data_IF_359815351448
#
_entry.id   IF_359815351448
#
_cell.length_a   1.000
_cell.length_b   1.000
_cell.length_c   1.000
_cell.angle_alpha   90.00
_cell.angle_beta   90.00
_cell.angle_gamma   90.00
#
_symmetry.space_group_name_H-M   'P 1'
#
loop_
_entity.id
_entity.type
_entity.pdbx_description
1 polymer ?
#
# COMPACT_ATOMS: atom_id res chain seq x y z
N UNK A 1 3.54 7.17 -19.62
CA UNK A 1 2.61 8.03 -19.14
C UNK A 1 2.91 8.10 -17.54
N UNK A 2 2.52 9.22 -16.53
CA UNK A 2 2.68 8.87 -15.11
C UNK A 2 1.39 9.27 -14.14
N UNK A 3 0.97 7.83 -13.85
CA UNK A 3 -0.18 8.08 -12.82
C UNK A 3 0.17 8.93 -11.56
N UNK A 4 -1.12 9.53 -11.51
CA UNK A 4 -1.38 10.19 -10.13
C UNK A 4 -1.31 9.17 -8.82
N UNK A 5 -0.72 9.52 -7.55
CA UNK A 5 -0.52 8.84 -6.56
C UNK A 5 -2.13 9.07 -5.95
N UNK A 6 -3.18 8.26 -5.76
CA UNK A 6 -4.67 8.61 -5.21
C UNK A 6 -4.18 8.80 -4.05
N UNK A 7 -3.48 8.00 -2.72
CA UNK A 7 -3.35 8.74 -1.53
C UNK A 7 -3.14 10.30 -1.30
N UNK A 8 -2.27 10.94 -2.00
CA UNK A 8 -2.43 12.32 -2.24
C UNK A 8 -3.60 13.22 -2.65
N UNK A 9 -4.73 12.53 -2.92
CA UNK A 9 -6.26 12.93 -3.15
C UNK A 9 -6.50 13.90 -1.85
N UNK A 10 -7.54 14.65 -2.13
CA UNK A 10 -8.42 15.47 -1.48
C UNK A 10 -9.29 15.20 -0.90
N UNK A 11 -9.77 13.66 -1.10
CA UNK A 11 -10.77 12.81 -1.10
C UNK A 11 -10.42 11.67 -0.07
N UNK A 12 -9.29 11.14 -0.46
CA UNK A 12 -8.56 10.06 0.48
C UNK A 12 -8.24 10.60 1.68
N UNK A 13 -7.34 12.38 1.71
CA UNK A 13 -6.96 12.79 2.79
C UNK A 13 -8.08 13.31 3.67
N UNK A 14 -9.15 13.34 3.68
CA UNK A 14 -10.48 13.70 4.25
C UNK A 14 -11.04 12.20 5.18
N UNK A 15 -11.06 11.44 4.06
CA UNK A 15 -11.15 10.60 4.80
C UNK A 15 -10.61 9.68 6.24
N UNK A 16 -9.04 9.55 5.34
CA UNK A 16 -8.07 9.34 6.62
C UNK A 16 -8.36 10.36 7.69
N UNK A 17 -8.78 11.59 7.60
CA UNK A 17 -8.66 12.11 8.51
C UNK A 17 -10.11 12.01 9.57
N UNK A 18 -10.93 11.61 8.68
CA UNK A 18 -12.49 11.23 9.43
C UNK A 18 -12.07 9.96 10.07
N UNK A 19 -11.40 9.27 9.62
CA UNK A 19 -10.75 8.01 10.10
C UNK A 19 -10.01 7.87 11.65
N UNK A 20 -9.05 8.79 11.84
CA UNK A 20 -8.48 9.14 12.65
C UNK A 20 -9.27 9.76 13.76
N UNK A 21 -10.25 10.86 13.44
CA UNK A 21 -11.37 11.11 14.47
C UNK A 21 -12.19 9.77 15.28
N UNK A 22 -12.58 9.03 14.22
CA UNK A 22 -13.45 8.42 14.72
C UNK A 22 -12.55 7.07 15.22
N UNK A 23 -11.94 6.73 15.06
CA UNK A 23 -10.04 5.92 16.15
C UNK A 23 -10.33 6.64 17.33
N UNK A 24 -10.07 7.63 17.61
CA UNK A 24 -10.44 8.30 18.41
C UNK A 24 -11.42 8.30 19.46
N UNK A 25 -12.77 8.29 18.79
CA UNK A 25 -14.16 8.28 19.33
C UNK A 25 -13.95 7.18 20.14
N UNK A 26 -13.31 5.52 19.10
CA UNK A 26 -13.62 4.76 19.83
C UNK A 26 -12.99 4.39 20.72
N UNK A 27 -11.20 4.79 21.15
CA UNK A 27 -10.46 4.60 22.11
C UNK A 27 -11.03 5.21 23.27
N UNK A 28 -11.56 6.76 23.38
CA UNK A 28 -12.44 7.20 24.41
C UNK A 28 -13.65 5.87 25.30
N UNK A 29 -14.27 5.88 24.25
CA UNK A 29 -15.31 4.40 24.45
C UNK A 29 -14.69 3.43 25.34
N UNK A 30 -13.67 3.03 24.77
CA UNK A 30 -13.08 2.06 25.37
C UNK A 30 -12.29 1.94 26.56
N UNK A 31 -11.69 2.76 26.94
CA UNK A 31 -11.21 3.75 28.11
C UNK A 31 -12.02 4.00 29.13
N UNK A 32 -12.99 4.49 29.14
CA UNK A 32 -14.71 4.84 29.34
C UNK A 32 -15.19 3.53 30.13
N UNK A 33 -14.64 2.38 29.52
CA UNK A 33 -15.33 0.50 30.03
C UNK A 33 -14.13 0.26 30.39
N UNK A 34 -12.99 0.62 31.24
CA UNK A 34 -12.01 0.01 32.16
C UNK A 34 -12.42 -0.33 33.24
N UNK A 35 -12.25 -1.10 34.15
CA UNK A 35 -12.41 -0.87 35.48
C UNK A 35 -11.19 -1.17 35.99
N UNK A 36 -10.23 -1.66 35.82
CA UNK A 36 -8.71 -1.40 35.66
C UNK A 36 -7.50 -2.47 34.76
N UNK A 37 -6.86 -2.57 35.32
CA UNK A 37 -5.36 -3.26 34.76
C UNK A 37 -4.68 -4.64 35.60
N UNK A 38 -4.64 -5.61 34.38
CA UNK A 38 -4.62 -6.61 34.86
C UNK A 38 -2.56 -6.65 34.54
N UNK A 39 -1.81 -6.81 35.18
CA UNK A 39 0.01 -6.93 34.71
C UNK A 39 0.29 -8.46 34.86
N UNK A 40 1.15 -8.62 33.42
CA UNK A 40 1.56 -10.18 33.05
C UNK A 40 2.67 -9.95 32.27
N UNK A 41 4.31 -10.00 33.27
CA UNK A 41 5.29 -9.86 32.94
C UNK A 41 5.50 -7.97 32.72
N UNK A 42 5.84 -7.31 31.70
CA UNK A 42 5.85 -6.41 31.64
C UNK A 42 4.89 -5.78 30.46
N UNK A 43 3.56 -6.12 30.18
CA UNK A 43 2.67 -5.65 29.57
C UNK A 43 1.43 -5.74 30.48
N UNK A 44 0.58 -4.48 30.20
CA UNK A 44 -0.36 -4.16 31.07
C UNK A 44 -1.87 -4.07 29.80
N UNK A 45 -2.94 -4.88 30.81
CA UNK A 45 -4.08 -5.76 29.84
C UNK A 45 -5.05 -4.89 30.39
N UNK A 46 -5.93 -4.67 30.09
CA UNK A 46 -7.07 -3.96 30.64
C UNK A 46 -8.18 -4.44 30.88
N UNK A 47 -8.55 -4.59 32.04
CA UNK A 47 -9.88 -5.22 33.08
C UNK A 47 -11.01 -4.97 32.61
N UNK A 48 -11.88 -4.96 31.58
CA UNK A 48 -13.30 -3.99 31.42
C UNK A 48 -14.29 -4.71 32.56
N UNK A 49 -15.02 -3.87 32.26
CA UNK A 49 -16.05 -3.64 33.60
C UNK A 49 -16.97 -4.27 32.76
N UNK A 50 -17.64 -4.27 31.50
CA UNK A 50 -18.76 -5.18 30.57
C UNK A 50 -17.76 -5.38 29.34
N UNK A 51 -18.28 -6.56 29.52
CA UNK A 51 -17.47 -7.36 28.16
C UNK A 51 -17.97 -6.37 27.06
N UNK A 52 -16.96 -6.67 25.95
CA UNK A 52 -16.72 -5.50 24.53
C UNK A 52 -18.03 -5.37 23.72
N UNK A 53 -18.10 -6.76 23.81
CA UNK A 53 -19.58 -7.32 22.96
C UNK A 53 -20.95 -7.06 23.07
N UNK A 54 -21.14 -6.68 24.70
CA UNK A 54 -22.59 -6.29 24.78
C UNK A 54 -22.37 -4.67 24.31
N UNK A 55 -21.40 -3.95 24.79
CA UNK A 55 -21.34 -2.10 24.67
C UNK A 55 -21.55 -2.02 23.21
N UNK A 56 -23.38 -2.05 23.42
CA UNK A 56 -23.49 -1.75 21.83
C UNK A 56 -22.73 -0.05 20.98
N UNK A 57 -22.76 0.79 22.12
CA UNK A 57 -22.35 1.89 21.68
C UNK A 57 -20.88 2.26 21.05
N UNK A 58 -19.82 0.93 21.28
CA UNK A 58 -18.55 0.42 21.16
C UNK A 58 -18.57 -0.36 19.95
N UNK A 59 -19.46 -0.99 19.64
CA UNK A 59 -19.88 -2.24 18.48
C UNK A 59 -20.36 -1.14 17.34
N UNK A 60 -21.64 -0.20 17.48
CA UNK A 60 -21.67 0.81 16.20
C UNK A 60 -20.30 1.75 15.92
N UNK A 61 -19.46 2.01 17.06
CA UNK A 61 -18.31 2.81 16.52
C UNK A 61 -17.42 2.13 16.29
N UNK A 62 -16.96 0.84 16.36
CA UNK A 62 -16.48 -0.04 15.32
C UNK A 62 -16.88 -0.45 13.98
N UNK A 63 -17.99 -0.19 14.04
CA UNK A 63 -18.83 -0.32 12.37
C UNK A 63 -18.57 0.40 11.86
N UNK A 64 -18.51 2.05 11.94
CA UNK A 64 -18.31 2.92 11.46
C UNK A 64 -16.94 2.81 10.77
N UNK A 65 -16.09 3.04 11.92
CA UNK A 65 -14.52 2.45 11.31
C UNK A 65 -14.31 1.39 10.18
N UNK A 66 -15.26 0.08 10.48
CA UNK A 66 -15.06 -1.12 9.40
C UNK A 66 -15.14 -0.43 8.38
N UNK A 67 -16.65 0.35 8.07
CA UNK A 67 -17.28 1.00 6.47
C UNK A 67 -16.04 2.13 6.20
N UNK A 68 -15.26 3.54 6.92
CA UNK A 68 -14.30 3.88 6.38
C UNK A 68 -12.74 3.20 5.96
N UNK A 69 -12.59 1.74 6.31
CA UNK A 69 -11.70 1.43 5.92
C UNK A 69 -12.17 0.66 4.48
N UNK A 70 -13.45 -0.02 4.76
CA UNK A 70 -13.86 -0.50 2.74
C UNK A 70 -14.17 0.09 2.26
N UNK A 71 -14.28 1.90 2.91
CA UNK A 71 -14.14 2.85 1.77
C UNK A 71 -12.92 3.11 0.68
N UNK A 72 -12.01 3.26 1.84
CA UNK A 72 -10.43 3.87 1.77
C UNK A 72 -10.20 2.47 0.65
N UNK A 73 -10.28 1.51 1.45
CA UNK A 73 -9.65 0.43 0.30
C UNK A 73 -10.24 0.04 -0.75
N UNK A 74 -11.60 0.19 -1.02
CA UNK A 74 -12.19 0.46 -2.46
C UNK A 74 -11.95 1.16 -3.17
N UNK A 75 -11.93 2.68 -2.89
CA UNK A 75 -11.02 3.93 -4.02
C UNK A 75 -9.79 3.20 -3.96
N UNK A 76 -8.97 2.34 -3.35
CA UNK A 76 -7.34 2.33 -3.86
C UNK A 76 -7.40 1.44 -5.09
N UNK A 77 -8.43 0.41 -4.52
CA UNK A 77 -8.61 -0.68 -5.18
C UNK A 77 -9.30 -0.57 -6.57
N UNK A 78 -10.15 0.39 -7.00
CA UNK A 78 -11.12 0.58 -8.13
C UNK A 78 -9.89 1.33 -8.79
N UNK A 79 -9.12 2.00 -8.08
CA UNK A 79 -8.03 3.08 -8.91
C UNK A 79 -6.82 2.04 -9.50
N UNK A 80 -6.54 1.13 -8.68
CA UNK A 80 -5.55 -0.01 -8.87
C UNK A 80 -6.32 -0.76 -10.34
N UNK A 81 -7.63 -1.17 -10.85
CA UNK A 81 -8.26 -2.15 -11.71
C UNK A 81 -7.93 -1.02 -12.47
N UNK A 82 -8.57 0.30 -12.75
CA UNK A 82 -8.49 1.24 -13.41
C UNK A 82 -7.25 1.69 -14.36
N UNK A 83 -6.04 1.40 -13.33
CA UNK A 83 -4.65 1.86 -13.96
C UNK A 83 -4.08 0.91 -14.66
N UNK A 84 -4.14 -0.74 -13.95
CA UNK A 84 -3.95 -2.15 -14.67
C UNK A 84 -4.79 -1.96 -16.03
N UNK A 85 -6.11 -2.22 -15.99
CA UNK A 85 -6.73 -1.89 -17.24
C UNK A 85 -6.35 -1.09 -18.37
N UNK A 86 -5.96 -0.46 -18.23
CA UNK A 86 -5.33 1.14 -19.16
C UNK A 86 -3.99 0.68 -19.57
N UNK A 87 -2.88 0.02 -18.80
CA UNK A 87 -2.14 -0.69 -19.05
C UNK A 87 -1.90 -2.00 -20.18
N UNK A 88 -3.11 -2.47 -19.75
CA UNK A 88 -3.27 -3.87 -20.75
C UNK A 88 -3.83 -3.59 -22.02
N UNK A 89 -4.95 -2.35 -21.69
CA UNK A 89 -5.61 -2.44 -23.00
C UNK A 89 -4.47 -1.74 -24.17
N UNK A 90 -3.67 -1.27 -24.13
CA UNK A 90 -2.29 -0.78 -25.36
C UNK A 90 -2.03 -1.98 -25.84
N UNK A 91 -2.44 -3.04 -25.35
CA UNK A 91 -1.93 -4.39 -26.00
C UNK A 91 0.15 -4.58 -26.38
N UNK A 92 0.39 -4.32 -25.31
CA UNK A 92 1.86 -4.72 -25.60
C UNK A 92 2.65 -5.87 -25.75
N UNK A 93 3.27 -6.27 -26.31
CA UNK A 93 3.57 -7.75 -26.22
C UNK A 93 4.05 -8.44 -24.98
N UNK A 94 4.60 -7.80 -24.03
CA UNK A 94 4.89 -8.37 -23.18
C UNK A 94 5.16 -6.85 -22.09
N UNK A 95 5.02 -7.47 -20.18
CA UNK A 95 4.82 -6.42 -19.43
C UNK A 95 5.94 -6.77 -18.60
N UNK A 96 7.15 -5.66 -17.98
CA UNK A 96 7.71 -6.61 -17.61
C UNK A 96 7.64 -5.60 -15.95
N UNK A 97 7.86 -6.69 -14.94
CA UNK A 97 7.55 -5.78 -13.48
C UNK A 97 8.77 -6.20 -12.86
N UNK A 98 9.56 -5.12 -11.93
CA UNK A 98 10.21 -5.54 -11.01
C UNK A 98 9.53 -6.60 -9.57
N UNK A 99 10.84 -7.53 -9.26
CA UNK A 99 10.38 -8.20 -8.09
C UNK A 99 11.05 -7.34 -6.85
N UNK A 100 9.48 -6.82 -6.32
CA UNK A 100 9.79 -6.18 -5.37
C UNK A 100 9.94 -6.51 -3.97
N UNK A 101 10.48 -6.47 -3.34
CA UNK A 101 10.58 -7.15 -1.75
C UNK A 101 9.87 -6.43 -0.49
N UNK A 102 8.70 -6.39 -0.77
CA UNK A 102 7.62 -5.60 -0.54
C UNK A 102 7.57 -5.80 1.28
N UNK A 103 7.67 -7.17 2.01
CA UNK A 103 8.23 -7.47 3.07
C UNK A 103 9.55 -6.79 3.51
N UNK A 104 10.54 -6.53 3.33
CA UNK A 104 11.79 -5.80 3.78
C UNK A 104 11.41 -4.32 3.80
N UNK A 105 10.65 -3.43 2.32
CA UNK A 105 10.43 -2.40 2.48
C UNK A 105 9.52 -2.02 3.86
N UNK A 106 8.61 -2.84 3.83
CA UNK A 106 7.66 -2.41 5.45
C UNK A 106 8.30 -2.63 6.61
N UNK A 107 10.04 -3.09 6.94
CA UNK A 107 10.29 -2.97 8.23
C UNK A 107 10.71 -1.60 8.49
N UNK A 108 10.77 -0.41 7.29
CA UNK A 108 11.05 0.98 7.57
C UNK A 108 9.86 1.39 8.10
N UNK A 109 10.06 1.44 9.33
CA UNK A 109 8.65 2.59 10.20
C UNK A 109 8.13 3.60 9.51
N UNK A 110 9.03 4.33 8.77
CA UNK A 110 8.68 5.82 8.21
C UNK A 110 7.84 5.28 6.86
N UNK A 111 8.51 4.65 5.96
CA UNK A 111 7.80 4.11 4.60
C UNK A 111 6.46 3.04 4.74
N UNK A 112 7.05 2.27 5.96
CA UNK A 112 5.64 1.24 6.43
C UNK A 112 4.17 1.53 5.55
N UNK A 113 3.26 2.31 6.28
CA UNK A 113 1.92 2.50 5.88
C UNK A 113 2.17 3.03 4.24
N UNK A 114 3.07 4.18 3.98
CA UNK A 114 2.73 4.33 2.41
C UNK A 114 3.06 3.34 1.77
N UNK A 115 3.68 2.26 1.94
CA UNK A 115 4.10 1.03 0.97
C UNK A 115 2.82 0.22 1.01
N UNK A 116 1.71 0.21 2.53
CA UNK A 116 1.26 -0.76 2.52
C UNK A 116 -0.44 0.08 1.67
N UNK A 117 -0.07 1.36 1.35
CA UNK A 117 -1.23 1.76 1.03
C UNK A 117 -1.25 1.76 -0.40
N UNK A 118 -0.27 1.16 -1.34
CA UNK A 118 0.36 1.37 -2.55
C UNK A 118 -0.19 0.28 -2.89
N UNK A 119 -0.28 -0.69 -2.15
CA UNK A 119 -0.89 -2.26 -2.62
C UNK A 119 0.09 -2.87 -3.64
N UNK A 120 1.36 -2.80 -3.60
CA UNK A 120 2.32 -3.30 -4.85
C UNK A 120 1.72 -4.94 -5.38
N UNK A 121 1.68 -5.48 -4.67
CA UNK A 121 1.17 -6.69 -4.46
C UNK A 121 -0.07 -7.02 -5.35
N UNK A 122 -1.24 -6.50 -4.82
CA UNK A 122 -2.26 -6.13 -5.46
C UNK A 122 -2.18 -5.62 -6.87
N UNK A 123 -1.10 -4.45 -6.97
CA UNK A 123 -1.46 -4.42 -8.63
C UNK A 123 -0.91 -5.44 -9.22
N UNK A 124 0.63 -5.99 -8.98
CA UNK A 124 1.22 -7.13 -9.58
C UNK A 124 0.10 -8.11 -10.06
N UNK A 125 -0.42 -8.42 -9.00
CA UNK A 125 -1.85 -9.89 -9.26
C UNK A 125 -2.50 -9.31 -10.64
N UNK A 126 -3.07 -8.27 -10.37
CA UNK A 126 -3.81 -7.69 -11.62
C UNK A 126 -3.49 -7.30 -12.95
N UNK A 127 -2.22 -7.09 -12.72
CA UNK A 127 -1.43 -7.39 -13.89
C UNK A 127 -1.68 -8.61 -14.68
N UNK A 128 -0.51 -9.81 -13.54
CA UNK A 128 -0.55 -10.80 -14.21
C UNK A 128 -1.91 -11.80 -14.60
N UNK A 129 -3.00 -11.55 -13.98
CA UNK A 129 -3.89 -11.82 -14.48
C UNK A 129 -4.56 -11.61 -15.41
N UNK A 130 -4.83 -10.38 -16.20
CA UNK A 130 -5.28 -9.79 -17.09
C UNK A 130 -4.22 -9.56 -18.08
N UNK A 131 -2.75 -9.46 -18.05
CA UNK A 131 -1.91 -10.32 -19.13
C UNK A 131 -2.25 -11.89 -19.53
N UNK A 132 -2.08 -12.83 -19.28
CA UNK A 132 -3.39 -14.23 -19.29
C UNK A 132 -4.32 -13.58 -20.17
N UNK A 133 -5.68 -13.12 -19.27
CA UNK A 133 -6.50 -12.92 -20.49
C UNK A 133 -6.27 -12.34 -21.74
N UNK A 134 -5.42 -11.33 -21.38
CA UNK A 134 -5.05 -11.12 -23.17
C UNK A 134 -4.19 -11.46 -23.86
N UNK A 135 -3.48 -12.17 -23.50
CA UNK A 135 -1.82 -13.08 -24.55
C UNK A 135 -1.36 -12.30 -24.03
N UNK A 136 -1.08 -11.65 -22.96
CA UNK A 136 0.47 -10.05 -23.34
C UNK A 136 1.20 -11.30 -22.41
N UNK A 137 2.46 -11.00 -22.69
CA UNK A 137 3.68 -12.31 -21.50
C UNK A 137 3.96 -11.26 -20.54
N UNK A 138 3.60 -12.11 -19.21
CA UNK A 138 4.19 -11.39 -17.96
C UNK A 138 5.80 -11.53 -17.59
N UNK A 139 6.64 -10.70 -17.24
CA UNK A 139 8.04 -11.19 -17.18
C UNK A 139 8.19 -10.26 -15.68
N UNK A 140 8.82 -11.03 -14.86
CA UNK A 140 9.24 -10.19 -13.67
C UNK A 140 10.96 -10.26 -13.44
N UNK A 141 11.54 -9.28 -13.90
CA UNK A 141 12.52 -9.00 -13.68
C UNK A 141 13.13 -9.39 -12.82
N UNK A 142 14.31 -10.00 -12.81
CA UNK A 142 15.22 -10.30 -11.33
C UNK A 142 15.48 -9.35 -10.55
N UNK A 143 15.71 -9.27 -9.06
CA UNK A 143 15.27 -8.79 -7.71
C UNK A 143 16.96 -7.68 -8.07
N UNK A 144 17.90 -8.11 -8.13
CA UNK A 144 19.11 -7.55 -8.67
C UNK A 144 19.29 -6.94 -9.62
N UNK A 145 18.21 -6.73 -10.59
CA UNK A 145 18.88 -6.41 -11.97
C UNK A 145 18.87 -4.93 -12.55
N UNK A 146 19.89 -4.59 -12.83
CA UNK A 146 20.38 -3.01 -12.76
C UNK A 146 19.53 -1.84 -13.36
N UNK A 147 18.27 -2.48 -13.32
CA UNK A 147 17.24 -1.34 -14.43
C UNK A 147 17.66 0.08 -14.45
N UNK A 148 17.49 0.96 -13.07
CA UNK A 148 17.75 2.16 -13.41
C UNK A 148 19.63 2.65 -13.62
N UNK A 149 20.65 1.49 -13.85
CA UNK A 149 22.11 1.82 -13.76
C UNK A 149 22.26 1.08 -15.30
N UNK A 150 21.58 0.60 -15.90
CA UNK A 150 21.92 0.08 -16.84
C UNK A 150 21.46 0.61 -18.85
N UNK A 151 22.50 0.96 -19.17
CA UNK A 151 21.77 1.55 -20.16
C UNK A 151 20.76 1.18 -21.25
N UNK A 152 19.72 1.15 -22.13
CA UNK A 152 19.08 0.95 -22.68
C UNK A 152 19.42 0.84 -24.21
N UNK A 153 20.07 1.42 -24.70
CA UNK A 153 21.06 1.33 -26.00
C UNK A 153 22.21 0.25 -26.03
N UNK A 154 23.66 0.81 -24.95
CA UNK A 154 24.34 0.20 -25.55
C UNK A 154 24.65 -1.61 -24.02
N UNK A 155 24.15 -0.83 -23.47
CA UNK A 155 24.09 -2.25 -22.15
C UNK A 155 25.00 -1.73 -21.01
N UNK A 156 25.78 -0.58 -21.06
CA UNK A 156 26.61 -0.17 -20.10
C UNK A 156 25.83 -0.50 -19.32
N UNK A 157 26.53 -0.36 -17.44
CA UNK A 157 26.22 0.49 -16.36
C UNK A 157 27.13 0.93 -15.74
N UNK A 158 26.08 2.06 -15.38
CA UNK A 158 26.98 2.80 -15.00
C UNK A 158 27.07 2.64 -13.24
N UNK A 159 27.76 2.39 -12.76
CA UNK A 159 28.06 2.15 -10.89
C UNK A 159 27.68 3.27 -10.16
N UNK A 160 28.65 4.51 -10.71
CA UNK A 160 28.21 5.38 -9.34
C UNK A 160 27.18 6.66 -9.46
N UNK A 161 25.82 6.00 -10.08
CA UNK A 161 24.53 6.56 -10.09
C UNK A 161 23.95 6.56 -8.72
N UNK A 162 23.88 7.77 -8.28
CA UNK A 162 23.65 8.16 -6.73
C UNK A 162 21.46 8.02 -6.74
N UNK A 163 21.34 7.53 -5.92
CA UNK A 163 19.87 7.84 -5.45
C UNK A 163 19.25 9.69 -6.28
N UNK A 164 19.93 10.19 -5.77
CA UNK A 164 19.58 11.53 -5.97
C UNK A 164 19.17 11.96 -7.63
N UNK A 165 20.21 11.05 -8.19
CA UNK A 165 20.54 11.24 -9.58
C UNK A 165 19.38 11.09 -10.20
N UNK A 166 18.29 11.39 -11.21
CA UNK A 166 16.90 11.35 -11.61
C UNK A 166 17.08 11.04 -13.53
N UNK A 167 18.18 11.52 -13.44
CA UNK A 167 18.24 11.10 -15.01
C UNK A 167 19.64 10.43 -15.28
N UNK A 168 19.73 9.32 -15.99
CA UNK A 168 20.27 8.66 -16.80
C UNK A 168 21.03 9.12 -18.23
N UNK A 169 22.89 9.48 -17.93
CA UNK A 169 23.54 9.88 -19.08
C UNK A 169 24.41 8.81 -19.53
N UNK A 170 24.42 7.77 -20.55
CA UNK A 170 25.71 7.35 -20.67
C UNK A 170 26.43 7.45 -21.40
N UNK A 171 27.91 7.23 -20.69
CA UNK A 171 28.85 7.87 -20.94
C UNK A 171 29.21 6.53 -22.34
N UNK A 172 29.29 6.02 -22.71
CA UNK A 172 29.42 4.91 -24.24
C UNK A 172 28.84 5.61 -25.31
N UNK A 173 27.57 5.94 -25.12
CA UNK A 173 27.05 6.06 -26.44
C UNK A 173 26.04 7.42 -26.28
#
# INVERSE_FOLDING_TARGET
ERYKNINKTKRIKQLEKKLKREQRKLSRKMEANIKGYKVVGKKRYPIWERPLKECKNIQKQKKVIRLLYRKLTGIRTNYLHHMTTKIVRTKPSRIVMEHLNVKGMMKNRHLSKAIAQQKFYECKKQIQYKCKKYGIAFVEADRFYPSSKKCSCCGNIKKDLKLKDRIYKCEKC
#
